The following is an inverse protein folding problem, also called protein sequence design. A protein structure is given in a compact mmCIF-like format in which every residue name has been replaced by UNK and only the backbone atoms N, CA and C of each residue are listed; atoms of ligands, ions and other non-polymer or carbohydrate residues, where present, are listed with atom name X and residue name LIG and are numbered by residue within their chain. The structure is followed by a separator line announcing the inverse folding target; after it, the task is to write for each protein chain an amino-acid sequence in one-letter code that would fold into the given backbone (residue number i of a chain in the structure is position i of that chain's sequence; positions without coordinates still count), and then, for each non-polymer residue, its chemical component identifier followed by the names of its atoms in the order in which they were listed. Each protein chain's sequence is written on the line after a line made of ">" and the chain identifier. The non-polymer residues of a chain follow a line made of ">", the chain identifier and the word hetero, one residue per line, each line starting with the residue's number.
data_IF_694109322024
#
_entry.id   IF_694109322024
#
_cell.length_a   1.000
_cell.length_b   1.000
_cell.length_c   1.000
_cell.angle_alpha   90.00
_cell.angle_beta   90.00
_cell.angle_gamma   90.00
#
_symmetry.space_group_name_H-M   'P 1'
#
loop_
_entity.id
_entity.type
_entity.pdbx_description
1 polymer ?
#
# COMPACT_ATOMS: atom_id res chain seq x y z
N UNK A 1 -12.90 -2.35 -19.31
CA UNK A 1 -14.44 -1.08 -19.38
C UNK A 1 -15.16 -1.03 -20.67
N UNK A 2 -15.45 -2.59 -20.65
CA UNK A 2 -16.13 -2.81 -22.19
C UNK A 2 -18.15 -2.68 -21.63
N UNK A 3 -18.39 -2.35 -20.23
CA UNK A 3 -19.80 -2.77 -19.80
C UNK A 3 -19.96 -0.67 -19.34
N UNK A 4 -20.95 -0.43 -20.27
CA UNK A 4 -20.82 0.87 -19.78
C UNK A 4 -21.70 1.43 -18.67
N UNK A 5 -22.39 0.24 -17.79
CA UNK A 5 -22.59 0.71 -16.40
C UNK A 5 -22.00 -0.20 -15.32
N UNK A 6 -20.89 -1.07 -15.95
CA UNK A 6 -20.12 -1.63 -15.40
C UNK A 6 -19.18 -0.74 -14.01
N UNK A 7 -19.61 -1.46 -13.10
CA UNK A 7 -19.05 -1.05 -11.66
C UNK A 7 -18.12 -1.77 -11.47
N UNK A 8 -16.78 -1.52 -10.47
CA UNK A 8 -16.27 -2.71 -10.20
C UNK A 8 -15.28 -2.05 -8.71
N UNK A 9 -14.16 -2.76 -7.94
CA UNK A 9 -13.14 -2.04 -7.14
C UNK A 9 -12.13 -2.84 -7.58
N UNK A 10 -10.55 -1.93 -7.69
CA UNK A 10 -9.85 -2.63 -7.90
C UNK A 10 -8.69 -1.85 -7.20
N UNK A 11 -7.43 -2.46 -6.95
CA UNK A 11 -6.23 -0.98 -6.59
C UNK A 11 -6.05 -0.27 -7.70
N UNK A 12 -5.91 1.11 -7.06
CA UNK A 12 -5.80 2.40 -7.77
C UNK A 12 -4.36 2.14 -8.78
N UNK A 13 -3.31 1.40 -8.44
CA UNK A 13 -2.10 0.92 -9.42
C UNK A 13 -2.80 0.55 -10.40
N UNK A 14 -3.82 -0.17 -10.86
CA UNK A 14 -4.42 -0.67 -12.31
C UNK A 14 -5.67 0.62 -12.35
N UNK A 15 -5.33 1.50 -12.73
CA UNK A 15 -6.18 2.70 -13.00
C UNK A 15 -5.67 2.75 -14.53
N UNK A 16 -6.99 2.69 -15.45
CA UNK A 16 -6.29 3.22 -16.81
C UNK A 16 -7.28 4.66 -17.27
N UNK A 17 -7.04 4.96 -18.23
CA UNK A 17 -7.76 6.25 -18.90
C UNK A 17 -9.45 6.30 -19.21
N UNK A 18 -9.27 4.80 -19.34
CA UNK A 18 -11.08 4.00 -19.69
C UNK A 18 -12.05 4.12 -18.25
N UNK A 19 -11.24 3.99 -16.95
CA UNK A 19 -11.99 3.73 -16.01
C UNK A 19 -12.02 4.85 -14.63
N UNK A 20 -12.92 5.66 -14.53
CA UNK A 20 -13.05 6.80 -13.55
C UNK A 20 -13.15 6.20 -12.37
N UNK A 21 -12.22 6.64 -11.43
CA UNK A 21 -12.26 6.43 -9.74
C UNK A 21 -12.84 7.55 -9.68
N UNK A 22 -13.84 6.83 -8.50
CA UNK A 22 -14.97 7.94 -7.96
C UNK A 22 -14.38 8.24 -6.59
N UNK A 23 -15.20 9.62 -6.09
CA UNK A 23 -14.66 9.80 -4.69
C UNK A 23 -15.52 9.31 -3.63
N UNK A 24 -15.09 9.05 -2.32
CA UNK A 24 -15.93 8.00 -1.61
C UNK A 24 -16.10 8.76 -0.27
N UNK A 25 -17.02 9.02 0.88
CA UNK A 25 -17.51 9.46 1.77
C UNK A 25 -17.27 8.18 2.73
N UNK A 26 -17.33 8.22 4.19
CA UNK A 26 -17.11 7.62 4.95
C UNK A 26 -18.81 7.24 5.42
N UNK A 27 -19.64 8.40 5.08
CA UNK A 27 -21.06 7.96 5.49
C UNK A 27 -22.22 8.39 4.58
N UNK A 28 -23.35 8.79 4.48
CA UNK A 28 -24.09 9.42 3.08
C UNK A 28 -24.59 10.56 3.67
N UNK A 29 -24.00 11.20 4.75
CA UNK A 29 -23.92 12.67 4.63
C UNK A 29 -22.70 13.72 4.98
N UNK A 30 -21.63 12.49 4.61
CA UNK A 30 -20.07 13.30 5.03
C UNK A 30 -19.78 13.44 3.33
N UNK A 31 -18.61 14.21 3.42
CA UNK A 31 -17.56 14.80 2.66
C UNK A 31 -16.89 13.87 1.91
N UNK A 32 -17.03 13.86 0.12
CA UNK A 32 -16.77 12.77 -0.51
C UNK A 32 -14.93 13.49 -1.18
N UNK A 33 -14.46 11.91 -0.63
CA UNK A 33 -12.74 12.21 -0.65
C UNK A 33 -12.42 11.49 -2.09
N UNK A 34 -11.32 12.11 -2.68
CA UNK A 34 -10.83 11.88 -3.84
C UNK A 34 -9.74 11.13 -3.72
N UNK A 35 -9.66 9.93 -4.40
CA UNK A 35 -8.48 8.79 -4.41
C UNK A 35 -7.64 9.14 -4.83
N UNK A 36 -6.72 10.15 -4.04
CA UNK A 36 -5.36 10.89 -4.18
C UNK A 36 -4.36 10.39 -3.07
N UNK A 37 -2.90 10.31 -3.75
CA UNK A 37 -1.95 10.00 -3.29
C UNK A 37 -2.13 10.93 -1.68
N UNK A 38 -1.86 12.02 -1.23
CA UNK A 38 -2.59 13.33 -0.42
C UNK A 38 -3.44 12.21 0.74
N UNK A 39 -4.63 12.23 0.15
CA UNK A 39 -5.60 11.65 1.05
C UNK A 39 -5.56 10.00 1.39
N UNK A 40 -4.71 9.47 0.64
CA UNK A 40 -4.72 8.07 0.94
C UNK A 40 -3.52 8.13 2.21
N UNK A 41 -2.20 8.73 2.49
CA UNK A 41 -1.47 9.22 3.36
C UNK A 41 -1.89 10.20 4.87
N UNK A 42 -3.35 10.74 4.64
CA UNK A 42 -3.48 11.44 5.52
C UNK A 42 -5.22 10.40 6.29
N UNK A 43 -5.42 9.56 5.78
CA UNK A 43 -6.06 8.51 5.80
C UNK A 43 -7.57 8.86 6.02
N UNK A 44 -7.81 10.20 5.01
CA UNK A 44 -9.12 10.77 4.58
C UNK A 44 -9.64 10.03 3.79
N UNK A 45 -8.99 9.50 2.73
CA UNK A 45 -9.77 8.44 1.79
C UNK A 45 -9.87 7.34 2.43
N UNK A 46 -11.38 6.99 2.43
CA UNK A 46 -11.88 5.74 3.40
C UNK A 46 -11.41 4.19 2.87
N UNK A 47 -11.27 4.07 1.54
CA UNK A 47 -10.61 2.91 1.27
C UNK A 47 -8.60 2.96 1.03
N UNK A 48 -8.30 3.42 1.57
CA UNK A 48 -6.83 3.30 1.52
C UNK A 48 -6.14 2.40 2.84
N UNK A 49 -5.43 1.50 2.28
CA UNK A 49 -5.04 0.13 3.54
C UNK A 49 -3.40 0.05 3.14
N UNK A 50 -2.44 -0.40 4.25
CA UNK A 50 -1.49 -1.48 3.91
C UNK A 50 -1.21 -2.03 3.06
N UNK A 51 -0.87 -2.59 2.17
CA UNK A 51 -0.18 -3.92 1.87
C UNK A 51 0.56 -4.17 2.52
N UNK A 52 0.23 -5.84 3.37
CA UNK A 52 1.22 -5.97 4.38
C UNK A 52 1.77 -7.74 3.73
N UNK A 53 3.03 -7.47 3.84
CA UNK A 53 3.97 -8.95 4.26
C UNK A 53 3.57 -9.92 5.28
N UNK A 54 3.34 -10.99 5.36
CA UNK A 54 3.47 -11.86 5.90
C UNK A 54 4.32 -13.10 5.63
N UNK A 55 5.16 -12.86 7.03
CA UNK A 55 6.20 -13.85 7.20
C UNK A 55 6.54 -14.90 8.79
N UNK A 56 6.18 -16.18 8.13
CA UNK A 56 6.44 -17.16 8.92
C UNK A 56 7.84 -17.74 9.08
N UNK A 57 8.27 -17.38 10.53
CA UNK A 57 8.99 -18.24 10.95
C UNK A 57 8.96 -18.44 12.76
N UNK A 58 10.08 -19.67 13.03
CA UNK A 58 9.60 -20.11 14.44
C UNK A 58 9.65 -18.99 15.63
N UNK A 59 8.98 -18.54 16.24
CA UNK A 59 9.07 -17.80 17.39
C UNK A 59 10.38 -18.12 18.52
N UNK A 60 10.78 -16.81 18.63
CA UNK A 60 11.89 -17.07 19.01
C UNK A 60 13.48 -17.40 18.13
N UNK A 61 12.75 -17.60 17.31
CA UNK A 61 14.36 -17.81 15.74
C UNK A 61 14.07 -16.59 15.48
N UNK A 62 15.95 -16.70 14.06
CA UNK A 62 16.00 -15.24 13.14
C UNK A 62 15.15 -15.96 12.44
N UNK A 63 14.92 -14.91 11.20
CA UNK A 63 14.61 -15.26 10.06
C UNK A 63 16.07 -15.66 9.43
N UNK A 64 16.07 -16.82 8.52
CA UNK A 64 17.10 -17.16 7.60
C UNK A 64 17.94 -15.80 6.64
N UNK A 65 18.90 -16.08 6.13
CA UNK A 65 19.61 -14.60 5.69
C UNK A 65 18.80 -14.33 4.34
N UNK A 66 18.71 -15.13 3.30
CA UNK A 66 17.94 -14.59 2.39
C UNK A 66 16.37 -13.68 2.20
N UNK A 67 15.68 -14.10 3.51
CA UNK A 67 14.74 -13.65 3.79
C UNK A 67 14.46 -12.28 4.33
N UNK A 68 15.39 -11.93 5.31
CA UNK A 68 16.23 -10.90 5.89
C UNK A 68 16.67 -9.65 4.85
N UNK A 69 17.15 -10.14 3.90
CA UNK A 69 18.24 -9.43 3.03
C UNK A 69 16.78 -8.82 1.84
N UNK A 70 16.09 -9.80 1.43
CA UNK A 70 14.39 -9.12 0.86
C UNK A 70 13.81 -8.37 1.61
N UNK A 71 13.59 -8.39 3.13
CA UNK A 71 12.44 -7.51 4.16
C UNK A 71 13.47 -6.09 3.53
N UNK A 72 14.89 -6.24 3.98
CA UNK A 72 15.58 -4.73 3.59
C UNK A 72 15.47 -4.41 2.92
N UNK A 73 15.67 -5.07 1.33
CA UNK A 73 15.60 -4.28 0.15
C UNK A 73 13.94 -3.69 -0.20
N UNK A 74 13.04 -4.75 0.14
CA UNK A 74 11.75 -3.94 -0.38
C UNK A 74 11.54 -3.32 0.77
N UNK A 75 11.74 -3.08 2.16
CA UNK A 75 11.71 -1.69 2.98
C UNK A 75 12.37 -0.54 2.74
N UNK A 76 13.15 -0.87 1.89
CA UNK A 76 14.62 0.10 1.63
C UNK A 76 14.04 1.41 0.92
N UNK A 77 15.00 2.37 0.78
CA UNK A 77 14.71 3.67 -0.50
C UNK A 77 14.37 2.99 -1.75
N UNK A 78 15.82 2.28 -1.78
CA UNK A 78 15.26 1.42 -3.54
C UNK A 78 14.16 0.60 -3.44
N UNK A 79 13.50 -0.14 -2.73
CA UNK A 79 12.61 -1.17 -3.05
C UNK A 79 11.46 0.23 -3.21
N UNK A 80 11.30 0.94 -2.46
CA UNK A 80 9.94 1.98 -2.57
C UNK A 80 10.36 3.05 -3.59
N UNK A 81 11.65 2.92 -4.25
CA UNK A 81 11.21 3.70 -5.92
C UNK A 81 10.41 2.61 -6.79
N UNK A 82 10.30 1.52 -6.60
CA UNK A 82 9.93 0.48 -7.35
C UNK A 82 9.11 0.53 -7.45
N UNK A 83 8.24 0.51 -6.15
CA UNK A 83 6.53 0.60 -5.96
C UNK A 83 6.58 2.29 -6.09
N UNK A 84 7.06 3.36 -6.19
CA UNK A 84 6.60 4.40 -6.45
C UNK A 84 6.85 4.54 -8.38
N UNK A 85 7.29 3.64 -9.15
CA UNK A 85 7.65 3.59 -10.32
C UNK A 85 6.30 2.39 -11.34
N UNK A 86 5.83 1.53 -10.26
CA UNK A 86 4.61 0.94 -10.62
C UNK A 86 3.37 1.30 -10.22
N UNK A 87 3.48 2.76 -9.72
CA UNK A 87 1.88 3.28 -9.62
C UNK A 87 1.90 3.01 -8.25
N UNK A 88 2.14 2.87 -7.23
CA UNK A 88 1.80 2.21 -6.08
C UNK A 88 2.31 3.70 -5.05
N UNK A 89 1.92 3.73 -3.61
CA UNK A 89 2.01 4.77 -2.87
C UNK A 89 3.32 4.13 -2.26
N UNK A 90 4.16 4.13 -1.80
CA UNK A 90 5.19 4.20 -0.80
C UNK A 90 5.63 4.60 0.07
N UNK A 91 5.93 3.70 1.33
CA UNK A 91 5.58 3.80 2.71
C UNK A 91 7.01 5.09 3.16
N UNK A 92 6.59 5.94 4.45
CA UNK A 92 7.71 6.61 4.67
C UNK A 92 8.89 5.75 5.53
N UNK A 93 10.02 6.24 5.45
CA UNK A 93 11.20 5.88 6.48
C UNK A 93 10.49 5.19 7.92
N UNK A 94 9.43 6.29 8.64
CA UNK A 94 8.83 5.62 9.86
C UNK A 94 8.35 3.98 10.25
N UNK A 95 7.59 4.30 8.98
CA UNK A 95 6.75 2.76 8.72
C UNK A 95 7.75 1.91 8.46
N UNK A 96 8.56 2.09 7.51
CA UNK A 96 9.77 1.07 7.35
C UNK A 96 10.82 0.61 8.36
N UNK A 97 11.23 1.49 9.20
CA UNK A 97 11.81 1.25 10.26
C UNK A 97 10.71 0.59 11.53
N UNK A 98 9.60 0.85 11.45
CA UNK A 98 8.73 -0.29 12.37
C UNK A 98 8.69 -1.38 12.21
N UNK A 99 8.24 -1.69 10.75
CA UNK A 99 7.90 -2.95 9.36
C UNK A 99 9.49 -3.97 10.11
N UNK A 100 10.35 -3.42 9.60
CA UNK A 100 11.91 -4.03 10.07
C UNK A 100 11.97 -4.85 11.58
N UNK A 101 11.85 -3.62 12.35
CA UNK A 101 11.54 -4.05 13.93
C UNK A 101 10.48 -4.77 14.49
N UNK A 102 9.53 -5.03 13.37
CA UNK A 102 8.13 -6.04 14.05
C UNK A 102 8.56 -7.67 13.49
N UNK A 103 9.87 -7.71 12.56
CA UNK A 103 10.53 -9.05 11.80
C UNK A 103 12.36 -9.10 12.98
N UNK A 104 11.92 -8.40 14.01
CA UNK A 104 13.67 -8.19 14.61
C UNK A 104 15.29 -7.61 13.87
N UNK A 105 14.25 -6.73 12.72
CA UNK A 105 15.44 -6.65 11.81
C UNK A 105 15.40 -4.92 12.07
N UNK A 106 16.96 -4.62 12.70
CA UNK A 106 16.96 -2.68 12.88
C UNK A 106 18.16 -2.28 11.68
#
# INVERSE_FOLDING_TARGET
>A
ASDKFGIGYSGIGYKTADVRAIPLGLSSDGPLIAPEAANAYSGEYPLSRFLYLSVNYKPGSQLDPLRREFLRYVLSSNGQAGVLKDGYLPITATIATRSLASVGLE
#
